data_IF_039971867610
#
_entry.id   IF_039971867610
#
_cell.length_a   1.000
_cell.length_b   1.000
_cell.length_c   1.000
_cell.angle_alpha   90.00
_cell.angle_beta   90.00
_cell.angle_gamma   90.00
#
_symmetry.space_group_name_H-M   'P 1'
#
loop_
_entity.id
_entity.type
_entity.pdbx_description
1 polymer ?
#
# COMPACT_ATOMS: atom_id res chain seq x y z
N UNK A 1 6.17 -15.08 36.10
CA UNK A 1 6.71 -13.95 35.42
C UNK A 1 8.06 -14.39 34.63
N UNK A 2 8.02 -14.33 33.26
CA UNK A 2 9.69 -14.84 32.98
C UNK A 2 10.30 -13.75 32.03
N UNK A 3 11.09 -14.07 32.96
CA UNK A 3 12.25 -12.94 32.83
C UNK A 3 13.09 -13.25 30.93
N UNK A 4 12.56 -11.76 30.36
CA UNK A 4 12.98 -11.85 28.87
C UNK A 4 14.72 -11.89 28.94
N UNK A 5 14.62 -13.26 28.33
CA UNK A 5 16.11 -14.05 28.10
C UNK A 5 16.93 -13.58 27.41
N UNK A 6 18.15 -13.35 27.95
CA UNK A 6 19.59 -12.44 27.44
C UNK A 6 19.64 -12.87 26.38
N UNK A 7 19.33 -14.32 25.52
CA UNK A 7 19.36 -14.47 24.36
C UNK A 7 18.92 -13.49 23.75
N UNK A 8 17.70 -13.34 23.43
CA UNK A 8 16.95 -12.13 23.20
C UNK A 8 17.40 -10.92 22.75
N UNK A 9 17.80 -10.48 23.91
CA UNK A 9 18.91 -9.07 23.94
C UNK A 9 19.84 -8.97 23.32
N UNK A 10 20.52 -10.51 23.23
CA UNK A 10 21.91 -10.19 22.37
C UNK A 10 21.33 -10.51 20.92
N UNK A 11 20.62 -11.05 20.43
CA UNK A 11 20.06 -11.37 19.01
C UNK A 11 19.60 -9.94 17.96
N UNK A 12 19.05 -9.08 19.64
CA UNK A 12 18.38 -7.62 19.12
C UNK A 12 19.79 -6.93 18.75
N UNK A 13 20.98 -6.85 20.15
CA UNK A 13 21.97 -5.97 19.53
C UNK A 13 22.82 -6.78 18.37
N UNK A 14 22.54 -8.22 18.34
CA UNK A 14 23.42 -8.32 16.77
C UNK A 14 22.73 -7.39 15.48
N UNK A 15 21.83 -7.59 15.58
CA UNK A 15 21.07 -7.03 14.41
C UNK A 15 21.03 -5.57 14.18
N UNK A 16 20.61 -5.15 15.70
CA UNK A 16 21.15 -3.40 15.33
C UNK A 16 22.49 -3.04 14.85
N UNK A 17 23.58 -3.81 15.22
CA UNK A 17 25.48 -3.90 14.86
C UNK A 17 25.20 -3.62 13.39
N UNK A 18 24.40 -4.94 13.06
CA UNK A 18 24.47 -5.23 11.68
C UNK A 18 23.74 -3.99 10.73
N UNK A 19 22.88 -3.48 11.35
CA UNK A 19 22.07 -2.52 10.39
C UNK A 19 22.21 -1.19 10.54
N UNK A 20 23.02 -0.69 11.74
CA UNK A 20 23.63 0.50 12.49
C UNK A 20 24.73 0.94 10.63
N UNK A 21 24.92 2.18 10.22
CA UNK A 21 25.64 2.75 9.89
C UNK A 21 26.61 2.97 10.88
N UNK A 22 27.73 2.47 10.51
CA UNK A 22 28.78 2.83 11.90
C UNK A 22 30.22 4.03 11.65
N UNK A 23 30.06 3.91 10.09
CA UNK A 23 31.18 4.79 9.35
C UNK A 23 30.47 5.53 7.93
N UNK A 24 31.14 6.60 7.90
CA UNK A 24 30.92 7.21 6.96
C UNK A 24 32.18 7.39 6.05
N UNK A 25 32.44 7.70 4.42
CA UNK A 25 33.65 8.36 4.06
C UNK A 25 33.01 9.62 3.88
N UNK A 26 34.42 10.70 4.15
CA UNK A 26 34.42 11.91 3.71
C UNK A 26 34.53 12.48 2.34
N UNK A 27 34.44 13.31 1.84
CA UNK A 27 34.74 13.88 0.80
C UNK A 27 36.38 14.05 -0.22
N UNK A 28 37.15 13.89 0.78
CA UNK A 28 38.42 13.34 1.34
C UNK A 28 38.78 12.12 0.66
N UNK A 29 38.39 11.64 1.30
CA UNK A 29 38.00 10.08 0.85
C UNK A 29 38.44 9.50 2.58
N UNK A 30 38.67 9.87 3.41
CA UNK A 30 39.07 9.46 4.86
C UNK A 30 37.79 8.76 5.61
N UNK A 31 38.06 7.97 6.42
CA UNK A 31 36.76 7.24 7.04
C UNK A 31 36.49 7.95 8.80
N UNK A 32 35.21 8.76 8.44
CA UNK A 32 34.50 9.26 9.81
C UNK A 32 33.79 8.03 10.34
N UNK A 33 34.04 7.81 12.18
CA UNK A 33 33.59 6.65 12.75
C UNK A 33 32.49 7.62 13.88
N UNK A 34 33.21 9.23 14.13
CA UNK A 34 32.19 9.83 15.36
C UNK A 34 30.98 10.36 14.58
N UNK A 35 30.13 9.80 15.22
CA UNK A 35 28.22 10.07 15.36
C UNK A 35 27.83 11.06 14.87
N UNK A 36 28.57 12.46 15.93
CA UNK A 36 28.10 13.24 15.58
C UNK A 36 28.63 14.46 14.20
N UNK A 37 29.93 13.92 13.91
CA UNK A 37 30.23 14.27 12.45
C UNK A 37 29.74 13.52 11.19
N UNK A 38 29.28 12.25 11.07
CA UNK A 38 28.43 11.31 10.83
C UNK A 38 27.32 11.86 10.04
N UNK A 39 26.46 12.55 11.42
CA UNK A 39 25.15 13.30 11.03
C UNK A 39 25.15 14.73 10.05
N UNK A 40 26.26 15.13 10.27
CA UNK A 40 26.64 16.64 9.46
C UNK A 40 26.43 16.12 8.32
N UNK A 41 27.49 15.18 7.75
CA UNK A 41 27.91 14.65 6.41
C UNK A 41 26.65 14.40 5.60
N UNK A 42 25.96 13.49 6.65
CA UNK A 42 24.38 12.90 5.97
C UNK A 42 24.05 14.09 5.55
N UNK A 43 23.38 15.37 6.84
CA UNK A 43 22.85 15.95 6.44
C UNK A 43 22.69 16.95 5.45
N UNK A 44 24.47 17.38 5.75
CA UNK A 44 24.79 18.31 4.03
C UNK A 44 24.82 17.96 3.09
N UNK A 45 25.12 16.41 2.55
CA UNK A 45 24.97 15.70 1.73
C UNK A 45 23.89 15.59 0.90
N UNK A 46 22.86 15.57 1.90
CA UNK A 46 21.32 15.42 1.55
C UNK A 46 20.54 16.73 1.24
N UNK A 47 21.00 17.70 2.12
CA UNK A 47 20.80 19.02 1.90
C UNK A 47 21.24 20.13 0.18
N UNK A 48 22.48 19.27 0.32
CA UNK A 48 22.87 19.28 -1.26
C UNK A 48 22.67 18.73 -2.70
N UNK A 49 21.87 17.63 -2.45
CA UNK A 49 21.43 16.27 -3.45
C UNK A 49 19.82 17.20 -3.75
N UNK A 50 19.45 17.54 -2.85
CA UNK A 50 18.05 18.16 -2.85
C UNK A 50 18.14 19.91 -2.68
N UNK A 51 19.17 20.14 -3.02
CA UNK A 51 18.87 21.87 -3.37
C UNK A 51 18.79 22.13 -5.07
N UNK A 52 17.40 22.88 -5.10
CA UNK A 52 17.16 23.13 -5.99
C UNK A 52 18.60 23.85 -7.40
N UNK A 53 18.70 23.02 -8.33
CA UNK A 53 19.73 23.82 -9.19
C UNK A 53 18.52 25.10 -9.62
N UNK A 54 19.42 25.61 -10.48
CA UNK A 54 19.04 27.00 -11.38
C UNK A 54 18.58 26.43 -12.52
N UNK A 55 17.30 26.88 -12.11
CA UNK A 55 16.42 26.74 -13.69
C UNK A 55 16.80 27.47 -13.91
N UNK A 56 16.36 27.41 -15.33
CA UNK A 56 16.39 28.56 -16.74
C UNK A 56 14.85 29.10 -16.54
N UNK A 57 14.49 30.58 -16.34
CA UNK A 57 13.25 30.38 -15.97
C UNK A 57 12.08 31.39 -17.05
N UNK A 58 13.16 31.34 -18.32
CA UNK A 58 12.25 31.23 -19.86
C UNK A 58 11.90 30.01 -19.92
N UNK A 59 12.68 29.11 -19.79
CA UNK A 59 12.31 27.62 -20.01
C UNK A 59 11.65 27.17 -19.42
N UNK A 60 11.19 27.28 -18.03
CA UNK A 60 10.36 27.05 -17.08
C UNK A 60 8.90 27.80 -17.59
N UNK A 61 8.75 29.47 -17.70
CA UNK A 61 8.02 29.81 -18.20
C UNK A 61 7.30 29.05 -19.70
N UNK A 62 8.10 28.76 -20.13
CA UNK A 62 7.44 28.18 -21.66
C UNK A 62 7.18 27.07 -21.48
N UNK A 63 7.93 26.19 -20.78
CA UNK A 63 7.12 24.79 -20.39
C UNK A 63 5.76 24.76 -19.60
N UNK A 64 5.20 25.95 -18.81
CA UNK A 64 3.96 25.53 -17.86
C UNK A 64 3.01 26.71 -18.29
N UNK A 65 3.44 27.82 -19.46
CA UNK A 65 2.56 28.16 -20.15
C UNK A 65 0.80 27.35 -20.99
N UNK A 66 1.10 26.69 -21.12
CA UNK A 66 0.37 25.44 -21.92
C UNK A 66 -0.52 24.23 -20.73
N UNK A 67 0.19 24.73 -19.74
CA UNK A 67 -0.92 23.92 -18.46
C UNK A 67 -2.07 24.74 -18.32
N UNK A 68 -3.42 23.43 -17.92
CA UNK A 68 -4.35 24.51 -17.06
C UNK A 68 -3.58 25.32 -16.09
N UNK A 69 -3.84 26.47 -15.74
CA UNK A 69 -3.61 27.27 -14.72
C UNK A 69 -5.13 27.32 -13.78
N UNK A 70 -4.79 27.54 -12.57
CA UNK A 70 -6.25 27.95 -11.54
C UNK A 70 -6.43 29.02 -12.04
N UNK A 71 -7.66 29.41 -11.42
CA UNK A 71 -8.47 30.58 -11.74
C UNK A 71 -7.83 31.03 -10.31
N UNK A 72 -7.35 32.64 -10.28
CA UNK A 72 -7.46 33.13 -9.27
C UNK A 72 -8.06 32.87 -7.64
N UNK A 73 -9.41 32.89 -8.14
CA UNK A 73 -10.33 32.63 -7.09
C UNK A 73 -9.94 30.66 -6.23
N UNK A 74 -9.53 30.24 -7.52
CA UNK A 74 -9.06 28.55 -6.84
C UNK A 74 -7.87 28.64 -6.21
N UNK A 75 -6.94 29.59 -6.57
CA UNK A 75 -5.75 29.89 -6.09
C UNK A 75 -5.64 30.07 -4.55
N UNK A 76 -7.10 31.08 -4.42
CA UNK A 76 -7.00 31.93 -2.69
C UNK A 76 -7.88 30.75 -1.74
N UNK A 77 -8.57 30.17 -2.59
CA UNK A 77 -8.90 28.84 -2.03
C UNK A 77 -8.44 28.09 -1.76
N UNK A 78 -7.07 27.28 -2.45
CA UNK A 78 -6.08 26.56 -1.85
C UNK A 78 -4.92 27.37 -1.04
N UNK A 79 -4.21 28.44 -1.50
CA UNK A 79 -3.51 29.10 0.02
C UNK A 79 -4.03 29.72 1.17
N UNK A 80 -5.74 29.70 1.35
CA UNK A 80 -6.29 29.45 2.50
C UNK A 80 -5.58 28.49 3.83
N UNK A 81 -6.06 28.57 4.82
CA UNK A 81 -5.31 28.06 5.86
C UNK A 81 -6.61 27.12 5.63
N UNK A 82 -6.16 25.68 6.03
CA UNK A 82 -6.89 24.46 6.28
C UNK A 82 -7.73 24.94 7.54
N UNK A 83 -9.35 24.28 7.55
CA UNK A 83 -9.93 24.33 8.70
C UNK A 83 -10.28 22.82 9.14
N UNK A 84 -10.85 23.29 10.64
CA UNK A 84 -10.97 21.95 11.46
C UNK A 84 -12.20 21.32 10.60
N UNK A 85 -13.21 20.87 9.40
CA UNK A 85 -14.32 20.69 9.18
C UNK A 85 -13.40 19.62 7.76
N UNK A 86 -12.57 20.50 7.10
CA UNK A 86 -11.75 19.74 6.20
C UNK A 86 -10.68 18.74 6.94
N UNK A 87 -10.40 19.15 8.44
CA UNK A 87 -9.29 18.01 8.79
C UNK A 87 -10.23 16.90 9.65
N UNK A 88 -11.23 17.01 9.80
CA UNK A 88 -12.41 16.00 10.47
C UNK A 88 -12.79 14.69 9.00
N UNK A 89 -13.29 15.91 8.05
CA UNK A 89 -13.79 15.16 6.84
C UNK A 89 -12.45 14.20 6.31
N UNK A 90 -11.57 14.61 6.35
CA UNK A 90 -9.88 14.40 5.46
C UNK A 90 -9.70 12.68 6.73
N UNK A 91 -9.60 12.98 7.70
CA UNK A 91 -9.50 12.17 8.98
C UNK A 91 -10.55 11.13 9.13
N UNK A 92 -11.80 11.23 8.41
CA UNK A 92 -13.12 10.21 8.46
C UNK A 92 -13.12 9.24 7.01
N UNK A 93 -12.46 10.05 5.65
CA UNK A 93 -11.67 8.99 4.42
C UNK A 93 -10.48 8.43 5.02
N UNK A 94 -9.83 9.09 6.05
CA UNK A 94 -8.27 8.21 6.46
C UNK A 94 -8.82 6.70 7.14
N UNK A 95 -9.56 7.06 7.85
CA UNK A 95 -10.49 6.20 8.39
C UNK A 95 -10.52 4.63 7.76
N UNK A 96 -11.18 4.82 6.56
CA UNK A 96 -10.61 3.07 5.63
C UNK A 96 -9.67 2.42 5.70
N UNK A 97 -8.21 3.32 6.10
CA UNK A 97 -7.24 2.28 6.59
C UNK A 97 -6.83 2.12 4.70
N UNK A 98 -7.02 2.45 4.08
CA UNK A 98 -6.30 2.80 2.91
C UNK A 98 -5.63 4.09 2.75
N UNK A 99 -3.95 3.95 2.14
CA UNK A 99 -3.40 4.52 1.33
C UNK A 99 -4.10 4.75 0.32
N UNK A 100 -3.95 5.84 -0.58
CA UNK A 100 -4.88 6.36 -1.90
C UNK A 100 -3.67 5.93 -2.92
N UNK A 101 -3.23 4.98 -2.56
CA UNK A 101 -2.51 4.40 -3.93
C UNK A 101 -3.18 2.67 -4.61
N UNK A 102 -3.24 2.47 -5.54
CA UNK A 102 -3.54 0.39 -5.99
C UNK A 102 -3.55 0.26 -4.74
N UNK A 103 -4.02 -0.85 -4.47
CA UNK A 103 -4.28 -1.25 -3.79
C UNK A 103 -2.90 -2.09 -2.82
N UNK A 104 -2.78 -1.63 -1.72
CA UNK A 104 -1.67 -2.13 -0.94
C UNK A 104 -0.84 -3.38 -0.88
N UNK A 105 -2.13 -4.22 -1.12
CA UNK A 105 -2.12 -5.88 -1.14
C UNK A 105 -1.76 -6.42 -2.39
N UNK A 106 -2.25 -5.32 -3.59
CA UNK A 106 -2.01 -6.46 -5.02
C UNK A 106 -0.20 -5.80 -5.26
N UNK A 107 -0.31 -4.48 -5.31
CA UNK A 107 1.19 -4.10 -4.89
C UNK A 107 1.76 -4.72 -3.95
N UNK A 108 1.67 -5.54 -2.84
CA UNK A 108 2.82 -6.28 -2.05
C UNK A 108 3.42 -7.75 -2.84
N UNK A 109 4.91 -7.64 -3.00
CA UNK A 109 5.78 -8.53 -3.59
C UNK A 109 5.53 -9.79 -2.65
N UNK A 110 5.23 -9.97 -1.92
CA UNK A 110 5.02 -11.46 -0.92
C UNK A 110 3.65 -11.81 -1.57
N UNK A 111 2.82 -10.95 -1.39
CA UNK A 111 1.51 -11.52 -2.18
C UNK A 111 1.14 -11.96 -3.78
N UNK A 112 1.84 -11.19 -4.58
CA UNK A 112 2.14 -11.82 -5.60
C UNK A 112 3.19 -12.76 -5.91
N UNK A 113 3.93 -13.21 -5.27
CA UNK A 113 4.88 -14.51 -4.63
C UNK A 113 3.95 -15.35 -4.50
N UNK A 114 2.90 -15.11 -3.46
CA UNK A 114 2.32 -16.23 -3.12
C UNK A 114 1.20 -16.66 -3.92
N UNK A 115 0.87 -15.79 -4.59
CA UNK A 115 -0.11 -16.35 -5.85
C UNK A 115 0.44 -16.96 -7.11
N UNK A 116 1.55 -16.61 -7.54
CA UNK A 116 2.19 -17.22 -8.69
C UNK A 116 2.65 -18.39 -8.53
N UNK A 117 3.47 -18.50 -7.21
CA UNK A 117 3.51 -19.72 -6.62
C UNK A 117 2.57 -20.63 -6.49
N UNK A 118 1.30 -20.81 -6.00
CA UNK A 118 0.39 -21.36 -6.02
C UNK A 118 -0.70 -21.84 -7.62
N UNK A 119 0.28 -21.16 -8.44
CA UNK A 119 -0.48 -21.08 -10.22
C UNK A 119 -1.40 -20.24 -10.30
N UNK A 120 -1.65 -19.16 -9.25
CA UNK A 120 -2.68 -18.07 -9.69
C UNK A 120 -2.24 -17.25 -10.66
N UNK A 121 -2.39 -17.50 -11.85
CA UNK A 121 -2.36 -16.46 -12.67
C UNK A 121 -3.45 -15.85 -13.80
N UNK A 122 -4.96 -16.29 -13.18
CA UNK A 122 -5.82 -15.93 -13.72
C UNK A 122 -6.77 -15.21 -12.78
N UNK A 123 -7.77 -14.61 -13.06
CA UNK A 123 -9.04 -14.17 -11.78
C UNK A 123 -9.79 -15.64 -11.83
N UNK A 124 -9.94 -15.92 -12.77
CA UNK A 124 -10.78 -17.12 -12.77
C UNK A 124 -10.27 -18.24 -11.99
N UNK A 125 -8.73 -18.64 -11.50
CA UNK A 125 -8.26 -19.43 -10.26
C UNK A 125 -8.54 -19.23 -8.99
N UNK A 126 -9.58 -18.04 -8.68
CA UNK A 126 -9.98 -17.34 -7.44
C UNK A 126 -11.99 -17.70 -7.61
N UNK A 127 -12.10 -17.98 -8.85
CA UNK A 127 -13.75 -18.00 -8.82
C UNK A 127 -14.09 -19.88 -8.70
N UNK A 128 -14.86 -19.97 -8.57
CA UNK A 128 -16.02 -21.39 -8.84
C UNK A 128 -17.36 -20.95 -9.24
N UNK A 129 -17.95 -21.94 -9.63
CA UNK A 129 -19.38 -22.16 -10.83
C UNK A 129 -20.16 -20.74 -10.34
N UNK A 130 -20.68 -20.65 -8.76
CA UNK A 130 -21.13 -19.27 -7.90
C UNK A 130 -20.46 -18.19 -7.78
N UNK A 131 -19.16 -17.76 -8.44
CA UNK A 131 -18.85 -16.92 -8.20
C UNK A 131 -17.64 -16.72 -7.36
N UNK A 132 -17.19 -16.13 -5.84
CA UNK A 132 -15.62 -16.09 -5.50
C UNK A 132 -15.84 -17.25 -4.50
N UNK A 133 -14.57 -17.84 -4.89
CA UNK A 133 -14.58 -18.82 -3.38
C UNK A 133 -14.42 -18.51 -2.17
N UNK A 134 -15.10 -19.30 -1.27
CA UNK A 134 -15.02 -18.81 0.28
C UNK A 134 -13.80 -18.78 0.51
N UNK A 135 -14.00 -17.48 1.79
CA UNK A 135 -12.67 -17.44 2.56
C UNK A 135 -11.73 -18.51 2.80
N UNK A 136 -12.63 -19.57 2.79
CA UNK A 136 -11.33 -20.54 3.76
C UNK A 136 -10.59 -21.58 2.43
N UNK A 137 -11.82 -21.62 1.55
CA UNK A 137 -10.97 -21.92 0.10
C UNK A 137 -10.09 -21.48 -0.65
N UNK A 138 -10.35 -19.95 -0.26
CA UNK A 138 -9.21 -18.85 -0.89
C UNK A 138 -8.15 -19.28 -0.36
N UNK A 139 -7.90 -19.24 1.72
CA UNK A 139 -6.78 -19.80 2.03
C UNK A 139 -5.92 -20.92 1.59
N UNK A 140 -6.77 -21.81 1.10
CA UNK A 140 -6.16 -23.30 1.04
C UNK A 140 -5.27 -22.77 -0.15
N UNK A 141 -6.07 -22.05 -1.41
CA UNK A 141 -5.70 -21.96 -2.78
C UNK A 141 -4.36 -21.02 -2.69
N UNK A 142 -4.32 -19.89 -2.34
CA UNK A 142 -3.66 -18.97 -2.27
C UNK A 142 -2.64 -19.21 -0.87
N UNK A 143 -2.28 -20.34 0.30
CA UNK A 143 -1.66 -20.59 0.88
C UNK A 143 -1.47 -19.01 2.08
N UNK A 144 -2.14 -18.33 1.83
CA UNK A 144 -2.56 -17.42 2.52
C UNK A 144 -3.13 -18.13 4.59
N UNK A 145 -2.37 -17.86 5.41
CA UNK A 145 -2.72 -18.51 6.83
C UNK A 145 -3.87 -17.56 7.44
N UNK A 146 -3.72 -16.38 7.20
CA UNK A 146 -5.10 -15.38 7.44
C UNK A 146 -6.45 -14.93 7.21
N UNK A 147 -7.19 -15.04 7.74
CA UNK A 147 -8.55 -15.19 6.75
C UNK A 147 -8.90 -13.59 6.93
N UNK A 148 -7.97 -12.86 8.07
CA UNK A 148 -8.43 -11.20 7.63
C UNK A 148 -7.97 -10.99 6.59
N UNK A 149 -6.48 -11.42 6.15
CA UNK A 149 -5.79 -11.49 5.35
C UNK A 149 -6.23 -11.93 3.59
N UNK A 150 -7.08 -12.84 3.53
CA UNK A 150 -7.91 -13.53 2.52
C UNK A 150 -8.80 -12.59 2.31
N UNK A 151 -9.95 -12.09 3.27
CA UNK A 151 -10.70 -11.12 3.07
C UNK A 151 -10.69 -9.94 2.49
N UNK A 152 -9.39 -9.06 2.89
CA UNK A 152 -9.13 -8.00 2.37
C UNK A 152 -8.35 -7.89 0.67
N UNK A 153 -7.66 -9.54 0.47
CA UNK A 153 -7.50 -9.88 -0.88
C UNK A 153 -9.12 -9.51 -2.14
N UNK A 154 -9.66 -10.31 -1.51
CA UNK A 154 -10.98 -10.74 -2.09
C UNK A 154 -11.65 -8.99 -2.38
N UNK A 155 -11.66 -8.28 -1.09
CA UNK A 155 -12.52 -7.13 -1.33
C UNK A 155 -11.89 -6.01 -2.07
N UNK A 156 -10.44 -6.04 -2.04
CA UNK A 156 -9.45 -4.98 -2.69
C UNK A 156 -9.73 -5.54 -3.99
N UNK A 157 -9.41 -6.99 -4.57
CA UNK A 157 -9.76 -7.15 -5.73
C UNK A 157 -11.39 -6.89 -6.71
N UNK A 158 -12.43 -6.91 -5.68
CA UNK A 158 -13.45 -6.73 -5.96
C UNK A 158 -13.92 -5.17 -6.75
N UNK A 159 -13.36 -4.27 -5.57
CA UNK A 159 -12.83 -3.22 -5.71
C UNK A 159 -11.71 -2.57 -7.14
N UNK A 160 -10.91 -3.53 -7.41
CA UNK A 160 -10.62 -2.81 -8.10
C UNK A 160 -10.65 -3.57 -9.81
N UNK A 161 -11.82 -4.50 -10.01
CA UNK A 161 -12.71 -5.12 -11.37
C UNK A 161 -13.65 -3.74 -11.86
N UNK A 162 -13.22 -3.73 -13.14
CA UNK A 162 -14.85 -2.82 -13.59
C UNK A 162 -16.34 -3.33 -13.44
N UNK A 163 -17.11 -2.75 -12.75
CA UNK A 163 -18.39 -2.57 -12.58
C UNK A 163 -19.25 -3.64 -13.51
N UNK A 164 -18.43 -3.92 -14.75
CA UNK A 164 -19.46 -5.29 -15.79
C UNK A 164 -18.95 -6.66 -14.84
N UNK A 165 -17.59 -6.67 -14.61
CA UNK A 165 -17.23 -7.78 -13.97
C UNK A 165 -17.68 -8.08 -12.65
N UNK A 166 -17.92 -7.15 -11.92
CA UNK A 166 -18.48 -7.12 -10.21
C UNK A 166 -19.81 -7.68 -10.91
N UNK A 167 -20.65 -7.35 -11.54
CA UNK A 167 -22.29 -7.61 -12.19
C UNK A 167 -22.06 -8.83 -12.50
N UNK A 168 -21.24 -9.67 -13.09
CA UNK A 168 -21.45 -10.88 -13.63
C UNK A 168 -20.72 -11.97 -12.74
N UNK A 169 -19.93 -11.27 -11.30
CA UNK A 169 -19.24 -12.37 -10.66
C UNK A 169 -20.95 -12.26 -9.09
N UNK A 170 -21.37 -11.12 -9.39
CA UNK A 170 -22.53 -10.99 -7.86
C UNK A 170 -24.01 -11.89 -8.62
N UNK A 171 -24.18 -11.63 -9.83
CA UNK A 171 -25.39 -12.39 -10.34
C UNK A 171 -25.13 -13.73 -10.07
N UNK A 172 -23.82 -14.77 -10.05
CA UNK A 172 -24.28 -16.18 -9.64
C UNK A 172 -24.13 -16.61 -8.16
N UNK A 173 -24.25 -15.29 -7.51
CA UNK A 173 -24.44 -15.14 -5.64
C UNK A 173 -25.88 -15.01 -5.45
N UNK A 174 -26.56 -14.83 -6.10
CA UNK A 174 -28.11 -14.49 -6.32
C UNK A 174 -28.46 -15.76 -6.80
N UNK A 175 -28.13 -16.53 -8.08
CA UNK A 175 -29.11 -17.65 -8.29
C UNK A 175 -29.32 -18.51 -8.14
N UNK A 176 -28.55 -18.87 -6.72
CA UNK A 176 -28.78 -19.99 -5.61
C UNK A 176 -29.19 -19.74 -4.52
N UNK A 177 -29.88 -18.82 -3.83
CA UNK A 177 -30.57 -19.07 -3.09
C UNK A 177 -32.82 -19.26 -3.07
N UNK A 178 -32.39 -18.57 -4.65
CA UNK A 178 -34.35 -19.39 -5.24
C UNK A 178 -34.04 -20.88 -5.24
N UNK A 179 -33.16 -21.60 -5.24
CA UNK A 179 -33.19 -22.84 -5.63
C UNK A 179 -32.98 -23.97 -4.78
N UNK A 180 -33.25 -23.21 -3.35
CA UNK A 180 -33.22 -23.90 -2.51
C UNK A 180 -34.25 -23.84 -1.48
N UNK A 181 -35.24 -23.12 -1.85
CA UNK A 181 -36.67 -22.68 -2.08
C UNK A 181 -37.91 -23.75 -2.13
N UNK A 182 -37.54 -24.54 -3.18
CA UNK A 182 -38.53 -25.28 -4.03
C UNK A 182 -37.84 -26.71 -4.06
N UNK A 183 -38.80 -27.50 -2.88
CA UNK A 183 -38.63 -29.02 -3.04
C UNK A 183 -38.62 -29.46 -1.73
N UNK A 184 -39.63 -30.44 -1.19
CA UNK A 184 -40.81 -30.72 -1.80
C UNK A 184 -42.00 -30.51 -0.98
N UNK A 185 -43.50 -30.43 -0.43
CA UNK A 185 -44.38 -30.80 -0.04
C UNK A 185 -44.99 -32.32 0.33
N UNK A 186 -44.64 -32.84 1.55
CA UNK A 186 -44.50 -34.49 1.96
C UNK A 186 -45.47 -35.44 0.79
N UNK A 187 -45.04 -36.33 0.72
CA UNK A 187 -45.96 -37.87 1.07
C UNK A 187 -45.29 -38.89 1.31
#
# INVERSE_FOLDING_TARGET
>A
MDSPSTFYFNLEKKGIQQKTMCHLRRPDGSITSDPAEMRRLASDFYKQLYSAESCDAESAEDLLKELPQLHETQKEEIDRTINLQELIDAMSQLSTGRSPGIGILLSSVSIRKCLLGNGITKLGHLLNEEGWIPTEELKAVTGLRSSRLAAKLQEELCNTLPSSYRTYIGQRHETTQDRKSDGFPGL
#
